data_IF_286711967765
#
_entry.id   IF_286711967765
#
_cell.length_a   1.000
_cell.length_b   1.000
_cell.length_c   1.000
_cell.angle_alpha   90.00
_cell.angle_beta   90.00
_cell.angle_gamma   90.00
#
_symmetry.space_group_name_H-M   'P 1'
#
loop_
_entity.id
_entity.type
_entity.pdbx_description
1 polymer ?
#
# COMPACT_ATOMS: atom_id res chain seq x y z
N UNK A 1 8.71 -2.42 -24.30
CA UNK A 1 7.65 -3.02 -23.81
C UNK A 1 6.38 -2.55 -22.90
N UNK A 2 5.34 -2.57 -23.95
CA UNK A 2 3.90 -2.28 -23.79
C UNK A 2 3.72 -2.14 -21.98
N UNK A 3 3.66 -0.96 -21.61
CA UNK A 3 2.93 -0.65 -19.96
C UNK A 3 1.50 -1.04 -20.45
N UNK A 4 0.65 -2.04 -20.21
CA UNK A 4 -0.42 -2.07 -20.20
C UNK A 4 -1.01 -1.16 -18.87
N UNK A 5 -2.21 -0.55 -19.13
CA UNK A 5 -2.47 0.12 -17.82
C UNK A 5 -2.98 -1.09 -16.59
N UNK A 6 -3.31 -0.90 -15.78
CA UNK A 6 -4.24 -1.70 -14.54
C UNK A 6 -5.77 -1.83 -15.46
N UNK A 7 -6.57 -0.49 -15.72
CA UNK A 7 -7.82 -0.63 -16.11
C UNK A 7 -7.93 -1.70 -17.82
N UNK A 8 -6.58 -1.72 -18.54
CA UNK A 8 -6.73 -2.60 -19.75
C UNK A 8 -6.73 -3.94 -18.91
N UNK A 9 -5.54 -4.67 -17.86
CA UNK A 9 -5.32 -5.56 -17.69
C UNK A 9 -6.91 -6.57 -17.08
N UNK A 10 -7.46 -5.30 -16.14
CA UNK A 10 -8.72 -5.92 -15.54
C UNK A 10 -9.72 -5.85 -16.58
N UNK A 11 -9.59 -4.91 -17.58
CA UNK A 11 -11.00 -5.39 -18.87
C UNK A 11 -11.01 -6.49 -19.32
N UNK A 12 -9.07 -7.03 -19.47
CA UNK A 12 -9.00 -8.27 -20.23
C UNK A 12 -9.86 -9.52 -19.29
N UNK A 13 -9.94 -9.47 -18.25
CA UNK A 13 -10.21 -10.35 -16.90
C UNK A 13 -11.79 -10.04 -16.48
N UNK A 14 -12.35 -9.14 -16.99
CA UNK A 14 -14.23 -8.79 -16.65
C UNK A 14 -14.64 -9.87 -16.14
N UNK A 15 -14.60 -11.37 -16.61
CA UNK A 15 -15.51 -12.23 -15.84
C UNK A 15 -15.05 -12.76 -15.33
N UNK A 16 -13.99 -12.31 -14.23
CA UNK A 16 -13.29 -12.73 -12.84
C UNK A 16 -14.81 -11.45 -11.88
N UNK A 17 -15.15 -10.64 -12.20
CA UNK A 17 -15.83 -9.55 -11.28
C UNK A 17 -17.03 -10.21 -11.37
N UNK A 18 -17.40 -10.13 -9.48
CA UNK A 18 -18.79 -10.44 -9.37
C UNK A 18 -19.47 -9.20 -8.81
N UNK A 19 -20.79 -9.14 -9.24
CA UNK A 19 -21.69 -8.28 -8.82
C UNK A 19 -22.05 -8.26 -7.30
N UNK A 20 -22.05 -7.43 -6.54
CA UNK A 20 -22.38 -7.64 -4.95
C UNK A 20 -24.28 -8.00 -5.29
N UNK A 21 -24.73 -8.68 -4.15
CA UNK A 21 -25.89 -8.77 -3.86
C UNK A 21 -26.81 -7.44 -3.84
N UNK A 22 -26.30 -6.22 -3.00
CA UNK A 22 -26.71 -5.16 -2.98
C UNK A 22 -26.27 -3.73 -3.83
N UNK A 23 -25.50 -3.68 -4.67
CA UNK A 23 -25.06 -2.73 -5.77
C UNK A 23 -24.88 -3.45 -6.75
N UNK A 24 -24.93 -2.62 -7.90
CA UNK A 24 -24.36 -2.91 -9.07
C UNK A 24 -23.04 -2.66 -9.02
N UNK A 25 -22.43 -2.41 -8.53
CA UNK A 25 -21.09 -2.33 -8.39
C UNK A 25 -20.04 -3.93 -8.78
N UNK A 26 -19.04 -3.90 -9.25
CA UNK A 26 -18.92 -5.38 -9.55
C UNK A 26 -16.94 -5.39 -9.04
N UNK A 27 -16.63 -6.13 -8.51
CA UNK A 27 -15.28 -6.46 -8.03
C UNK A 27 -14.87 -8.01 -7.70
N UNK A 28 -13.64 -7.87 -7.50
CA UNK A 28 -12.96 -9.39 -7.49
C UNK A 28 -12.73 -9.44 -6.00
N UNK A 29 -12.82 -10.44 -5.08
CA UNK A 29 -11.93 -10.64 -4.09
C UNK A 29 -10.93 -11.67 -4.25
N UNK A 30 -9.60 -10.76 -4.18
CA UNK A 30 -8.43 -10.94 -3.90
C UNK A 30 -7.94 -11.77 -2.49
N UNK A 31 -8.73 -11.39 -1.33
CA UNK A 31 -8.44 -12.19 -0.22
C UNK A 31 -9.08 -11.88 0.96
N UNK A 32 -8.78 -12.75 1.89
CA UNK A 32 -9.40 -12.52 3.56
C UNK A 32 -8.45 -12.05 3.93
N UNK A 33 -8.83 -10.31 5.00
CA UNK A 33 -8.60 -10.01 5.62
C UNK A 33 -8.94 -10.39 7.43
N UNK A 34 -7.40 -10.01 8.13
CA UNK A 34 -7.73 -10.81 9.25
C UNK A 34 -8.79 -10.04 10.31
N UNK A 35 -9.23 -9.36 10.05
CA UNK A 35 -10.03 -8.09 10.92
C UNK A 35 -11.72 -9.45 10.97
N UNK A 36 -11.99 -10.35 9.96
CA UNK A 36 -13.02 -11.12 10.08
C UNK A 36 -13.96 -10.44 9.24
N UNK A 37 -14.91 -11.09 8.56
CA UNK A 37 -15.91 -10.72 7.53
C UNK A 37 -15.28 -9.63 6.72
N UNK A 38 -13.92 -9.41 6.50
CA UNK A 38 -13.67 -7.91 5.68
C UNK A 38 -12.81 -8.63 4.54
N UNK A 39 -13.25 -8.46 2.94
CA UNK A 39 -12.23 -8.69 1.94
C UNK A 39 -11.43 -7.22 1.30
N UNK A 40 -10.02 -8.05 0.69
CA UNK A 40 -9.21 -7.51 -0.33
C UNK A 40 -9.88 -7.47 -2.02
N UNK A 41 -9.83 -6.61 -2.32
CA UNK A 41 -10.66 -7.10 -3.56
C UNK A 41 -9.78 -5.82 -4.76
N UNK A 42 -10.11 -5.87 -6.07
CA UNK A 42 -10.17 -5.30 -7.14
C UNK A 42 -11.69 -4.74 -7.54
N UNK A 43 -11.70 -3.34 -7.87
CA UNK A 43 -13.08 -3.48 -8.67
C UNK A 43 -12.82 -2.66 -10.17
N UNK A 44 -13.79 -2.95 -10.70
CA UNK A 44 -13.78 -2.56 -12.40
C UNK A 44 -12.99 -1.71 -12.82
N UNK A 45 -12.46 -0.60 -12.35
CA UNK A 45 -11.91 0.33 -12.45
C UNK A 45 -9.93 -0.01 -12.20
N UNK A 46 -10.09 -0.77 -11.31
CA UNK A 46 -8.92 -1.36 -11.29
C UNK A 46 -8.17 -0.46 -10.14
N UNK A 47 -9.00 -0.29 -8.96
CA UNK A 47 -8.74 1.03 -8.07
C UNK A 47 -9.10 -0.91 -6.77
N UNK A 48 -7.88 -0.04 -5.68
CA UNK A 48 -7.79 -1.54 -4.61
C UNK A 48 -9.58 -0.93 -4.06
N UNK A 49 -9.91 -2.09 -3.12
CA UNK A 49 -10.82 -1.82 -2.49
C UNK A 49 -11.29 -2.76 -1.08
N UNK A 50 -11.70 -2.53 -0.30
CA UNK A 50 -11.87 -3.42 0.95
C UNK A 50 -13.75 -3.53 0.93
N UNK A 51 -13.91 -4.67 1.54
CA UNK A 51 -15.71 -5.27 1.26
C UNK A 51 -15.54 -5.35 3.03
N UNK A 52 -16.12 -4.61 3.65
CA UNK A 52 -17.05 -5.03 4.86
C UNK A 52 -18.67 -4.72 5.05
N UNK A 53 -19.30 -5.48 5.61
CA UNK A 53 -20.73 -5.76 6.41
C UNK A 53 -21.63 -4.74 4.64
N UNK A 54 -21.24 -5.64 4.19
CA UNK A 54 -21.88 -5.05 2.42
C UNK A 54 -21.79 -4.44 1.97
N UNK A 55 -20.41 -3.56 1.87
CA UNK A 55 -20.26 -2.45 1.64
C UNK A 55 -18.79 -2.13 0.98
N UNK A 56 -18.57 -2.07 -0.81
CA UNK A 56 -16.99 -1.53 -0.90
C UNK A 56 -16.80 -0.35 -0.84
N UNK A 57 -15.46 -0.41 -0.08
CA UNK A 57 -14.58 1.41 0.27
C UNK A 57 -13.29 1.06 -0.55
N UNK A 58 -13.10 2.46 -1.12
CA UNK A 58 -11.99 2.33 -2.19
C UNK A 58 -10.54 2.51 -0.59
N UNK A 59 -9.79 2.39 -1.00
CA UNK A 59 -8.72 1.48 -0.18
C UNK A 59 -7.65 2.87 0.78
N UNK A 60 -7.53 3.70 -0.39
CA UNK A 60 -7.13 4.94 -0.04
C UNK A 60 -8.42 5.99 0.91
N UNK A 61 -9.57 4.98 1.25
CA UNK A 61 -10.76 6.27 2.85
C UNK A 61 -10.00 5.64 4.11
N UNK A 62 -10.47 6.50 4.48
CA UNK A 62 -9.83 6.18 6.32
C UNK A 62 -10.62 5.28 6.52
N UNK A 63 -11.52 4.31 6.40
CA UNK A 63 -12.41 3.22 6.92
C UNK A 63 -12.01 2.05 5.87
N UNK A 64 -11.07 2.13 4.17
CA UNK A 64 -10.71 1.13 3.55
C UNK A 64 -9.10 1.03 4.40
N UNK A 65 -8.19 1.67 4.55
CA UNK A 65 -6.78 1.94 5.57
C UNK A 65 -7.42 1.49 7.12
N UNK A 66 -8.07 1.56 7.64
CA UNK A 66 -8.35 0.94 8.94
C UNK A 66 -8.59 -0.76 8.85
N UNK A 67 -9.75 -1.01 7.90
CA UNK A 67 -9.43 -2.24 7.79
C UNK A 67 -8.45 -2.81 7.59
N UNK A 68 -7.12 -2.21 7.10
CA UNK A 68 -5.73 -2.79 6.63
C UNK A 68 -4.73 -2.82 7.57
N UNK A 69 -5.01 -1.89 8.87
CA UNK A 69 -4.18 -1.38 9.68
C UNK A 69 -3.31 -2.20 10.42
N UNK A 70 -3.98 -3.47 10.68
CA UNK A 70 -3.52 -4.50 11.39
C UNK A 70 -2.24 -5.21 10.57
N UNK A 71 -2.55 -5.04 8.99
CA UNK A 71 -1.33 -5.53 8.26
C UNK A 71 0.06 -4.84 8.71
N UNK A 72 0.41 -3.66 9.22
CA UNK A 72 1.52 -3.14 9.71
C UNK A 72 2.34 -3.03 11.07
N UNK A 73 0.84 -4.36 11.62
CA UNK A 73 1.91 -5.37 12.08
C UNK A 73 2.88 -6.72 12.29
N UNK A 74 2.53 -7.06 10.57
CA UNK A 74 3.32 -8.10 9.97
C UNK A 74 4.57 -7.18 9.65
N UNK A 75 5.53 -8.08 8.69
CA UNK A 75 6.40 -7.66 7.96
C UNK A 75 5.91 -6.70 6.93
N UNK A 76 6.82 -5.48 5.72
CA UNK A 76 6.43 -5.72 4.83
C UNK A 76 6.05 -6.80 3.65
N UNK A 77 7.55 -7.16 3.56
CA UNK A 77 7.44 -8.47 2.76
C UNK A 77 6.27 -9.63 2.75
N UNK A 78 5.82 -9.96 3.94
CA UNK A 78 4.06 -10.75 4.29
C UNK A 78 3.53 -9.99 3.40
N UNK A 79 3.00 -8.64 3.29
CA UNK A 79 1.94 -7.87 2.94
C UNK A 79 2.30 -8.38 1.56
N UNK A 80 2.99 -7.71 0.77
CA UNK A 80 3.59 -7.77 -0.20
C UNK A 80 3.45 -9.49 -0.72
N UNK A 81 3.94 -10.13 -0.56
CA UNK A 81 3.76 -11.38 -0.64
C UNK A 81 2.48 -12.11 -0.91
N UNK A 82 1.56 -11.87 0.29
CA UNK A 82 0.08 -11.85 0.45
C UNK A 82 -0.56 -11.48 -0.63
N UNK A 83 -0.58 -10.17 -1.19
CA UNK A 83 -0.70 -9.24 -2.13
C UNK A 83 -0.88 -10.64 -3.57
N UNK A 84 0.60 -10.66 -3.63
CA UNK A 84 0.95 -11.52 -4.77
C UNK A 84 0.32 -12.87 -5.16
N UNK A 85 0.29 -13.46 -4.33
CA UNK A 85 -0.20 -14.77 -3.93
C UNK A 85 -1.57 -14.70 -4.29
N UNK A 86 -2.66 -13.72 -3.81
CA UNK A 86 -4.01 -13.16 -4.41
C UNK A 86 -3.83 -12.78 -5.48
N UNK A 87 -3.29 -11.96 -6.24
CA UNK A 87 -3.25 -11.99 -7.68
C UNK A 87 -3.35 -13.21 -8.01
N UNK A 88 -2.24 -14.06 -8.29
CA UNK A 88 -1.75 -14.93 -8.65
C UNK A 88 -2.88 -16.32 -8.93
N UNK A 89 -3.50 -16.64 -7.35
CA UNK A 89 -4.81 -17.17 -7.27
C UNK A 89 -5.91 -16.83 -8.25
N UNK A 90 -6.84 -15.76 -8.60
CA UNK A 90 -7.06 -15.23 -9.16
C UNK A 90 -6.82 -15.27 -11.15
N UNK A 91 -5.59 -15.50 -11.39
CA UNK A 91 -5.01 -15.60 -12.48
C UNK A 91 -4.14 -13.87 -13.04
N UNK A 92 -4.73 -13.18 -12.65
CA UNK A 92 -4.13 -11.92 -12.29
C UNK A 92 -2.46 -11.53 -12.50
N UNK A 93 -1.84 -10.39 -13.33
CA UNK A 93 -0.76 -10.42 -13.01
C UNK A 93 -0.44 -9.91 -12.61
N UNK A 94 0.73 -9.78 -11.54
CA UNK A 94 2.02 -9.68 -10.27
C UNK A 94 1.90 -7.63 -10.73
N UNK A 95 2.50 -7.43 -12.02
CA UNK A 95 2.24 -5.96 -12.40
C UNK A 95 1.24 -4.92 -11.26
N UNK A 96 -0.27 -6.11 -11.11
CA UNK A 96 -1.37 -4.97 -10.56
C UNK A 96 -0.73 -4.55 -8.99
N UNK A 97 0.24 -5.47 -8.73
CA UNK A 97 0.73 -5.05 -6.70
C UNK A 97 1.56 -3.67 -7.16
N UNK A 98 1.82 -3.09 -8.18
CA UNK A 98 2.39 -2.14 -8.31
C UNK A 98 1.72 -0.66 -7.97
N UNK A 99 0.39 -0.93 -8.27
CA UNK A 99 -0.98 0.38 -7.77
C UNK A 99 -1.29 -0.27 -6.42
N UNK A 100 -0.93 -0.53 -5.56
CA UNK A 100 -0.92 -0.83 -4.49
C UNK A 100 -0.57 0.43 -3.51
N UNK A 101 -1.55 0.79 -2.42
CA UNK A 101 -1.40 2.91 -2.24
C UNK A 101 -0.17 2.40 -0.88
N UNK A 102 1.03 1.57 -0.78
CA UNK A 102 1.55 1.33 0.24
C UNK A 102 2.41 2.77 1.02
N UNK A 103 2.31 3.65 0.23
CA UNK A 103 2.92 4.83 0.85
C UNK A 103 1.69 5.75 1.60
N UNK A 104 0.59 5.96 1.22
CA UNK A 104 -0.55 6.61 1.53
C UNK A 104 -1.12 5.69 2.87
N UNK A 105 -0.69 4.02 2.85
CA UNK A 105 -1.29 3.37 3.77
C UNK A 105 -0.41 3.33 5.08
N UNK A 106 0.89 3.59 4.93
CA UNK A 106 2.37 3.59 6.23
C UNK A 106 1.94 5.04 6.42
N UNK A 107 1.63 6.06 5.68
CA UNK A 107 1.53 7.79 5.75
C UNK A 107 -0.25 7.53 7.26
N UNK A 108 -1.05 7.00 6.66
CA UNK A 108 -2.31 6.82 7.29
C UNK A 108 -2.24 6.11 8.84
N UNK A 109 -1.43 4.95 8.95
CA UNK A 109 -0.94 4.12 10.13
C UNK A 109 -0.21 5.13 11.10
N UNK A 110 0.65 5.96 10.35
CA UNK A 110 1.67 6.17 11.05
C UNK A 110 0.96 7.38 12.18
N UNK A 111 0.05 8.07 11.65
CA UNK A 111 -1.10 8.90 11.73
C UNK A 111 -1.77 8.66 13.09
N UNK A 112 -1.99 7.15 13.21
CA UNK A 112 -3.24 6.94 13.99
C UNK A 112 -2.98 6.73 15.30
N UNK A 113 -1.45 7.06 15.44
CA UNK A 113 -0.90 7.22 17.07
C UNK A 113 0.52 6.16 16.94
N UNK A 114 1.18 6.44 18.31
CA UNK A 114 2.31 5.42 18.58
C UNK A 114 2.48 4.08 18.37
N UNK A 115 1.77 3.70 18.81
CA UNK A 115 2.09 2.04 18.47
C UNK A 115 1.70 2.08 16.79
N UNK A 116 1.33 2.07 16.08
CA UNK A 116 0.73 2.37 14.75
C UNK A 116 2.38 2.77 14.36
N UNK A 117 2.87 4.20 14.66
CA UNK A 117 4.24 4.57 13.89
C UNK A 117 5.77 3.98 14.27
N UNK A 118 5.31 3.55 15.48
CA UNK A 118 6.55 2.17 15.95
C UNK A 118 6.57 1.00 14.99
N UNK A 119 5.41 0.63 14.59
CA UNK A 119 4.87 -0.36 13.59
C UNK A 119 5.47 0.01 11.85
N UNK A 120 4.97 1.35 11.55
CA UNK A 120 5.40 1.98 10.27
C UNK A 120 6.62 1.87 10.68
N UNK A 121 8.16 2.64 11.68
CA UNK A 121 9.41 2.46 11.77
C UNK A 121 9.78 1.01 11.90
N UNK A 122 9.44 -0.08 12.29
CA UNK A 122 9.83 -0.98 11.79
C UNK A 122 10.25 -1.65 10.12
N UNK A 123 8.59 -1.35 9.75
CA UNK A 123 9.22 -1.43 8.06
C UNK A 123 10.49 -0.68 7.56
N UNK A 124 10.35 0.71 8.22
CA UNK A 124 11.32 1.55 7.21
C UNK A 124 13.07 0.67 7.65
N UNK A 125 12.64 0.27 9.33
CA UNK A 125 14.40 -0.19 9.49
C UNK A 125 14.34 -1.62 8.78
N UNK A 126 13.07 -2.48 8.12
CA UNK A 126 13.54 -3.43 7.60
C UNK A 126 14.23 -3.00 6.26
N UNK A 127 13.91 -2.24 5.66
CA UNK A 127 14.20 -1.64 4.38
C UNK A 127 13.47 -0.93 3.37
N UNK A 128 11.66 -0.74 3.76
CA UNK A 128 10.94 0.01 3.21
C UNK A 128 11.64 1.45 2.81
N UNK A 129 11.31 1.65 1.77
CA UNK A 129 12.20 3.28 0.90
C UNK A 129 10.93 4.34 1.69
N UNK A 130 11.61 4.91 3.13
CA UNK A 130 10.94 6.15 3.27
C UNK A 130 11.21 7.33 2.06
N UNK A 131 9.96 7.80 2.03
CA UNK A 131 9.80 9.02 1.23
C UNK A 131 9.48 10.48 2.70
N UNK A 132 9.19 11.59 1.69
CA UNK A 132 9.31 12.84 2.71
C UNK A 132 8.08 12.73 3.37
N UNK A 133 6.69 12.16 2.77
CA UNK A 133 5.23 11.75 3.72
C UNK A 133 5.09 11.45 4.56
N UNK A 134 6.14 9.84 4.52
CA UNK A 134 6.33 9.10 5.92
C UNK A 134 7.17 9.46 6.81
N UNK A 135 8.65 10.22 6.11
CA UNK A 135 9.17 10.63 7.44
C UNK A 135 8.27 11.78 8.17
N UNK A 136 7.36 12.32 7.71
CA UNK A 136 6.63 13.56 8.13
C UNK A 136 5.37 12.99 9.11
N UNK A 137 4.80 12.11 8.97
CA UNK A 137 4.11 11.17 9.35
C UNK A 137 4.59 10.69 10.61
N UNK A 138 5.58 10.05 10.34
CA UNK A 138 6.55 9.34 11.76
C UNK A 138 7.00 10.51 12.68
N UNK A 139 7.11 11.81 12.32
CA UNK A 139 7.01 12.88 13.37
C UNK A 139 6.29 13.48 13.36
N UNK A 140 4.75 12.37 13.67
CA UNK A 140 3.76 13.47 14.06
C UNK A 140 3.20 14.77 13.72
N UNK A 141 3.85 15.14 12.00
CA UNK A 141 3.35 16.24 11.25
C UNK A 141 4.80 17.02 11.64
N UNK A 142 5.33 17.02 12.41
CA UNK A 142 6.77 17.60 12.31
C UNK A 142 8.03 18.06 11.59
N UNK A 143 8.36 18.55 10.81
CA UNK A 143 9.61 19.11 10.63
C UNK A 143 10.68 18.97 11.37
N UNK A 144 10.70 19.24 12.96
CA UNK A 144 11.54 19.55 13.78
C UNK A 144 11.79 18.29 14.15
N UNK A 145 10.86 16.99 14.19
CA UNK A 145 10.92 15.99 14.44
C UNK A 145 12.11 15.04 14.38
N UNK A 146 12.97 14.26 15.12
CA UNK A 146 14.40 13.57 15.20
C UNK A 146 13.96 12.94 13.60
N UNK A 147 13.27 12.01 13.91
CA UNK A 147 12.71 11.14 13.04
C UNK A 147 12.75 11.71 11.28
N UNK A 148 12.12 13.13 11.25
CA UNK A 148 12.54 13.78 9.97
C UNK A 148 13.99 14.19 9.31
N UNK A 149 14.49 14.60 10.32
CA UNK A 149 16.13 15.36 10.71
C UNK A 149 16.65 14.10 10.18
N UNK A 150 16.61 12.83 10.79
CA UNK A 150 17.19 11.58 10.27
C UNK A 150 17.16 11.17 8.87
N UNK A 151 15.82 11.24 8.51
CA UNK A 151 15.32 11.37 6.93
C UNK A 151 16.27 12.02 5.90
N UNK A 152 16.34 13.90 6.22
CA UNK A 152 16.92 14.70 5.74
C UNK A 152 18.21 14.67 5.59
N UNK A 153 18.90 14.28 6.87
CA UNK A 153 20.37 13.63 7.15
C UNK A 153 20.68 12.52 5.75
N UNK A 154 20.04 11.36 6.04
CA UNK A 154 20.27 10.53 4.89
C UNK A 154 19.89 10.81 3.68
N UNK A 155 18.91 11.42 3.37
CA UNK A 155 19.12 11.81 1.81
C UNK A 155 20.05 12.24 1.37
N UNK A 156 20.18 13.70 1.87
CA UNK A 156 21.31 14.55 1.40
C UNK A 156 22.39 13.89 1.43
N UNK A 157 23.22 12.49 2.26
CA UNK A 157 24.44 12.05 2.02
C UNK A 157 24.18 10.95 0.71
N UNK A 158 22.66 10.59 0.32
CA UNK A 158 22.34 9.77 -0.84
C UNK A 158 23.11 10.45 -2.42
N UNK A 159 21.99 11.83 -2.05
CA UNK A 159 22.43 12.87 -2.97
C UNK A 159 24.14 12.80 -3.13
N UNK A 160 24.85 13.30 -2.46
CA UNK A 160 26.20 13.61 -2.11
C UNK A 160 27.18 12.47 -3.02
N UNK A 161 26.81 11.34 -2.44
CA UNK A 161 27.41 10.01 -2.73
C UNK A 161 27.06 9.71 -4.04
N UNK A 162 25.78 9.87 -4.54
CA UNK A 162 25.52 9.93 -6.48
C UNK A 162 26.40 11.15 -7.09
N UNK A 163 26.35 12.51 -6.62
CA UNK A 163 26.96 13.33 -7.31
C UNK A 163 28.49 13.06 -7.29
N UNK A 164 29.03 12.64 -6.20
CA UNK A 164 30.56 12.03 -6.43
C UNK A 164 31.09 10.95 -6.89
N UNK A 165 30.02 10.09 -7.05
CA UNK A 165 30.69 9.13 -7.61
C UNK A 165 30.59 9.08 -9.52
N UNK A 166 30.00 10.35 -9.99
CA UNK A 166 30.24 10.82 -11.40
C UNK A 166 31.09 11.56 -11.63
N UNK A 167 32.08 11.75 -10.62
CA UNK A 167 33.58 12.55 -11.08
C UNK A 167 34.51 11.50 -11.15
N UNK A 168 34.49 10.02 -11.44
CA UNK A 168 35.17 9.01 -11.76
C UNK A 168 35.07 8.67 -12.66
N UNK A 169 33.81 8.62 -13.27
CA UNK A 169 33.39 8.04 -14.69
C UNK A 169 33.73 8.27 -16.16
#
# INVERSE_FOLDING_TARGET
MRTETVKEIISAHASLFQTMECSEERWIILADLPLGNHHLGLDTEGRWVTEGDGKLEEIESDCGFETMIKFVESSFEELVLFILHSLESQGLPASIAQSFPFDEFLCYAALRGQYWAECVSKWVKSGYPINYEIALALGGGSRESKSFQDYKKKRFHQIVDFVGCDKNA
#
